data_IF_084351303316
#
_entry.id   IF_084351303316
#
_cell.length_a   1.000
_cell.length_b   1.000
_cell.length_c   1.000
_cell.angle_alpha   90.00
_cell.angle_beta   90.00
_cell.angle_gamma   90.00
#
_symmetry.space_group_name_H-M   'P 1'
#
loop_
_entity.id
_entity.type
_entity.pdbx_description
1 polymer ?
#
# COMPACT_ATOMS: atom_id res chain seq x y z
N UNK A 1 -15.78 9.26 -4.63
CA UNK A 1 -15.22 8.92 -5.96
C UNK A 1 -13.37 9.15 -6.10
N UNK A 2 -13.26 9.93 -5.01
CA UNK A 2 -11.38 10.00 -5.12
C UNK A 2 -10.96 9.41 -4.45
N UNK A 3 -11.54 9.23 -2.89
CA UNK A 3 -11.14 8.01 -1.66
C UNK A 3 -10.97 6.81 -2.25
N UNK A 4 -12.15 6.48 -2.49
CA UNK A 4 -12.18 4.69 -3.51
C UNK A 4 -11.00 4.56 -4.19
N UNK A 5 -10.98 5.58 -5.02
CA UNK A 5 -9.94 5.47 -5.99
C UNK A 5 -8.40 5.24 -5.32
N UNK A 6 -8.14 6.15 -4.28
CA UNK A 6 -6.93 5.86 -3.63
C UNK A 6 -6.47 4.92 -2.37
N UNK A 7 -7.81 4.34 -1.75
CA UNK A 7 -7.79 3.24 -1.65
C UNK A 7 -7.25 2.10 -1.99
N UNK A 8 -7.93 2.07 -3.69
CA UNK A 8 -7.87 0.92 -4.69
C UNK A 8 -6.18 0.95 -4.87
N UNK A 9 -5.66 1.75 -4.77
CA UNK A 9 -4.39 2.04 -5.45
C UNK A 9 -3.38 1.89 -4.47
N UNK A 10 -3.98 2.27 -3.26
CA UNK A 10 -2.95 1.45 -1.99
C UNK A 10 -3.39 -0.19 -1.40
N UNK A 11 -4.29 -0.59 -2.95
CA UNK A 11 -4.37 -1.82 -1.91
C UNK A 11 -4.48 -3.09 -3.21
N UNK A 12 -4.69 -2.53 -4.56
CA UNK A 12 -4.40 -3.28 -5.54
C UNK A 12 -2.85 -3.31 -6.13
N UNK A 13 -2.16 -3.74 -5.40
CA UNK A 13 -0.51 -3.99 -6.37
C UNK A 13 -0.30 -5.22 -5.29
N UNK A 14 1.65 -5.73 -5.63
CA UNK A 14 2.17 -6.51 -5.22
C UNK A 14 3.34 -5.96 -4.13
N UNK A 15 3.72 -4.75 -4.77
CA UNK A 15 4.69 -4.14 -3.29
C UNK A 15 4.36 -4.30 -2.11
N UNK A 16 6.01 -4.36 -1.27
CA UNK A 16 6.11 -4.34 -0.28
C UNK A 16 6.55 -3.38 0.48
N UNK A 17 6.38 -3.36 1.80
CA UNK A 17 6.46 -2.28 2.54
C UNK A 17 7.59 -2.56 3.38
N UNK A 18 8.65 -1.78 3.54
CA UNK A 18 9.96 -1.83 4.49
C UNK A 18 10.50 -0.86 5.57
N UNK A 19 10.13 -0.80 6.67
CA UNK A 19 10.58 0.02 7.38
C UNK A 19 11.74 0.02 7.85
N UNK A 20 12.29 1.47 7.21
CA UNK A 20 14.15 1.38 7.25
C UNK A 20 14.50 1.68 8.61
N UNK A 21 13.74 2.22 9.57
CA UNK A 21 14.10 2.21 11.31
C UNK A 21 13.67 1.34 12.24
N UNK A 22 13.01 0.20 11.56
CA UNK A 22 12.25 -0.26 12.76
C UNK A 22 11.60 0.72 13.39
N UNK A 23 10.76 1.92 13.23
CA UNK A 23 9.79 2.82 13.87
C UNK A 23 8.77 2.33 13.39
N UNK A 24 7.34 2.35 14.25
CA UNK A 24 6.41 2.17 13.83
C UNK A 24 5.70 3.73 12.94
N UNK A 25 6.44 4.77 12.71
CA UNK A 25 6.06 5.96 12.06
C UNK A 25 6.24 5.63 10.48
N UNK A 26 4.38 6.05 9.91
CA UNK A 26 4.23 5.82 8.01
C UNK A 26 5.49 6.19 7.18
N UNK A 27 5.91 7.58 8.16
CA UNK A 27 7.33 8.57 7.18
C UNK A 27 8.13 7.26 6.79
N UNK A 28 8.84 6.80 7.50
CA UNK A 28 9.91 5.57 7.16
C UNK A 28 9.63 4.33 6.17
N UNK A 29 8.40 4.41 5.79
CA UNK A 29 8.25 2.92 5.08
C UNK A 29 8.61 3.33 3.71
N UNK A 30 9.64 2.99 3.46
CA UNK A 30 9.86 2.42 1.62
C UNK A 30 9.08 1.34 1.45
N UNK A 31 9.31 1.45 -0.39
CA UNK A 31 8.30 0.31 -0.96
C UNK A 31 9.69 -0.55 -1.56
N UNK A 32 9.13 -1.46 -1.98
CA UNK A 32 10.03 -2.39 -3.25
C UNK A 32 9.07 -2.86 -3.82
N UNK A 33 9.13 -2.84 -4.97
CA UNK A 33 8.54 -3.40 -6.31
C UNK A 33 8.81 -3.97 -7.07
N UNK A 34 8.50 -5.19 -7.87
CA UNK A 34 9.22 -5.56 -8.93
C UNK A 34 8.80 -4.55 -10.34
N UNK A 35 7.46 -4.13 -10.02
CA UNK A 35 7.44 -3.33 -11.46
C UNK A 35 7.87 -1.78 -10.92
N UNK A 36 8.62 -0.62 -12.33
CA UNK A 36 8.56 0.63 -11.47
C UNK A 36 7.34 1.45 -11.52
N UNK A 37 6.26 0.79 -12.22
CA UNK A 37 5.17 1.10 -12.34
C UNK A 37 4.43 1.25 -11.23
N UNK A 38 3.88 0.21 -10.46
CA UNK A 38 3.75 0.19 -8.97
C UNK A 38 4.08 0.82 -7.73
N UNK A 39 5.61 0.75 -8.26
CA UNK A 39 6.42 1.64 -7.38
C UNK A 39 5.82 3.16 -7.11
N UNK A 40 5.83 3.86 -8.51
CA UNK A 40 5.07 5.26 -8.82
C UNK A 40 3.74 5.66 -8.15
N UNK A 41 2.89 4.64 -8.91
CA UNK A 41 1.49 4.32 -7.69
C UNK A 41 1.72 4.68 -6.56
N UNK A 42 2.10 3.09 -6.01
CA UNK A 42 2.18 3.80 -4.12
C UNK A 42 3.00 4.46 -3.38
N UNK A 43 3.67 5.18 -4.27
CA UNK A 43 4.53 6.45 -3.80
C UNK A 43 4.02 7.69 -4.03
N UNK A 44 3.05 7.95 -5.45
CA UNK A 44 1.86 8.55 -5.36
C UNK A 44 1.10 9.04 -4.06
N UNK A 45 0.46 7.51 -3.92
CA UNK A 45 -0.83 7.14 -3.29
C UNK A 45 -0.24 7.96 -1.49
N UNK A 46 1.26 7.48 -1.04
CA UNK A 46 1.76 8.14 -0.12
C UNK A 46 1.73 9.48 0.59
N UNK A 47 2.33 10.28 -1.17
CA UNK A 47 2.31 11.83 -1.05
C UNK A 47 0.74 12.02 -1.04
N UNK A 48 0.23 11.71 -1.16
CA UNK A 48 -1.18 12.02 -1.23
C UNK A 48 -1.98 11.92 0.27
N UNK A 49 -1.58 11.24 1.44
CA UNK A 49 -1.85 11.32 2.75
C UNK A 49 -2.16 9.94 2.64
N UNK A 50 -1.83 8.65 2.27
CA UNK A 50 -2.65 6.96 2.03
C UNK A 50 -1.24 6.52 1.93
N UNK A 51 -1.27 5.63 3.29
CA UNK A 51 0.27 5.14 3.66
C UNK A 51 -0.16 3.84 3.58
N UNK A 52 0.65 2.89 2.80
CA UNK A 52 0.03 1.53 2.63
C UNK A 52 1.15 0.94 3.45
N UNK A 53 0.80 0.78 5.24
CA UNK A 53 2.02 0.18 6.26
C UNK A 53 2.47 -1.04 6.16
N UNK A 54 1.01 -2.23 5.87
CA UNK A 54 1.09 -3.41 6.15
C UNK A 54 0.67 -4.21 4.98
N UNK A 55 1.22 -5.51 5.20
CA UNK A 55 0.44 -6.87 4.11
C UNK A 55 0.87 -8.05 5.30
N UNK A 56 -0.62 -8.71 5.06
CA UNK A 56 -0.51 -10.19 5.52
C UNK A 56 -0.27 -11.23 4.31
N UNK A 57 -1.02 -12.30 4.30
CA UNK A 57 -1.43 -12.94 3.41
C UNK A 57 -2.74 -13.00 2.79
N UNK A 58 -3.39 -12.69 3.91
CA UNK A 58 -5.42 -12.56 4.09
C UNK A 58 -5.57 -10.95 4.23
N UNK A 59 -4.48 -9.74 4.58
CA UNK A 59 -4.77 -8.35 4.48
C UNK A 59 -4.16 -7.63 4.24
N UNK A 60 -4.94 -6.17 3.56
CA UNK A 60 -3.65 -5.25 3.67
C UNK A 60 -4.14 -4.08 4.55
N UNK A 61 -3.16 -3.23 5.32
CA UNK A 61 -3.83 -2.23 5.59
C UNK A 61 -3.16 -1.31 5.67
N UNK A 62 -3.87 0.09 5.51
CA UNK A 62 -3.94 1.37 4.94
C UNK A 62 -3.73 2.38 5.76
N UNK A 63 -3.28 3.43 6.21
CA UNK A 63 -3.57 4.85 6.99
C UNK A 63 -4.08 5.61 5.77
N UNK A 64 -5.61 5.96 5.85
CA UNK A 64 -5.71 6.78 4.95
C UNK A 64 -6.08 8.19 6.16
N UNK A 65 -4.85 8.83 6.01
CA UNK A 65 -4.47 10.23 6.52
C UNK A 65 -5.53 10.49 8.09
N UNK A 66 -4.37 9.25 8.46
CA UNK A 66 -4.44 9.09 10.48
C UNK A 66 -5.66 8.25 10.85
N UNK A 67 -6.27 7.56 10.04
CA UNK A 67 -6.97 6.55 10.18
C UNK A 67 -6.91 5.11 9.67
N UNK A 68 -6.92 3.96 10.28
CA UNK A 68 -5.82 2.58 9.75
C UNK A 68 -6.96 1.98 9.22
N UNK A 69 -6.71 1.35 8.17
CA UNK A 69 -8.25 0.74 7.64
C UNK A 69 -7.35 -0.18 6.58
N UNK A 70 -8.19 -1.76 7.32
CA UNK A 70 -7.69 -3.27 7.37
C UNK A 70 -9.11 -3.58 6.06
N UNK A 71 -8.33 -3.94 4.97
CA UNK A 71 -8.52 -4.71 3.71
C UNK A 71 -8.68 -6.02 3.88
N UNK A 72 -9.65 -7.27 3.74
CA UNK A 72 -9.70 -8.64 3.98
C UNK A 72 -9.02 -8.89 1.89
N UNK A 73 -7.81 -9.57 1.98
CA UNK A 73 -7.51 -10.11 0.18
C UNK A 73 -8.88 -11.79 0.58
N UNK A 74 -9.63 -11.30 -0.34
CA UNK A 74 -10.18 -12.73 -0.37
C UNK A 74 -9.50 -13.21 -1.91
N UNK A 75 -9.15 -12.89 -2.21
CA UNK A 75 -8.57 -13.10 -3.75
C UNK A 75 -7.55 -12.60 -4.08
N UNK A 76 -6.08 -12.70 -5.00
CA UNK A 76 -5.43 -12.14 -5.76
C UNK A 76 -4.95 -12.86 -7.08
N UNK A 77 -5.33 -12.12 -8.03
CA UNK A 77 -5.39 -12.50 -9.45
C UNK A 77 -4.22 -11.86 -9.54
N UNK A 78 -3.54 -12.68 -9.84
CA UNK A 78 -2.04 -12.51 -10.62
C UNK A 78 -1.96 -11.89 -12.04
N UNK A 79 -1.02 -10.89 -11.89
CA UNK A 79 -0.97 -10.27 -13.01
C UNK A 79 0.02 -11.21 -14.54
N UNK A 80 -0.85 -12.00 -15.19
CA UNK A 80 0.09 -12.53 -16.12
C UNK A 80 0.00 -11.75 -17.61
N UNK A 81 1.45 -12.34 -18.46
CA UNK A 81 1.85 -11.57 -19.37
C UNK A 81 1.25 -12.05 -20.86
#
# INVERSE_FOLDING_TARGET
QIREFLALLATCHTVVPENKMHTDLLNDIVYQASSPDEYALVSAVKEMGVVFFRRTPDSVIINFRGEDEAYEILNVLEFSR
#
